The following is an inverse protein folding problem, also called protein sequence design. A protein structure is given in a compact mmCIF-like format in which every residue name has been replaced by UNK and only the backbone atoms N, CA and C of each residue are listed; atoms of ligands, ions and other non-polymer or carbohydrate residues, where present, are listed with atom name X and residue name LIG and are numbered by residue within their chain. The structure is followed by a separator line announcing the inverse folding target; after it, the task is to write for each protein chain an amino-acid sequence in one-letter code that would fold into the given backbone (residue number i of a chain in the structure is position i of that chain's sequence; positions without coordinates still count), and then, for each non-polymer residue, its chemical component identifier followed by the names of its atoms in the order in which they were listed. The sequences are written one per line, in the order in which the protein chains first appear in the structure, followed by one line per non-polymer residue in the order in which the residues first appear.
data_IF_984402474765
#
_entry.id   IF_984402474765
#
_cell.length_a   1.000
_cell.length_b   1.000
_cell.length_c   1.000
_cell.angle_alpha   90.00
_cell.angle_beta   90.00
_cell.angle_gamma   90.00
#
_symmetry.space_group_name_H-M   'P 1'
#
loop_
_entity.id
_entity.type
_entity.pdbx_description
1 polymer ?
#
# COMPACT_ATOMS: atom_id res chain seq x y z
N UNK A 1 9.51 21.77 5.40
CA UNK A 1 9.58 21.00 3.96
C UNK A 1 7.81 21.20 4.04
N UNK A 2 7.47 19.75 4.40
CA UNK A 2 5.94 19.49 4.26
C UNK A 2 4.85 20.50 4.16
N UNK A 3 5.31 21.61 5.72
CA UNK A 3 4.40 22.87 5.97
C UNK A 3 4.49 23.99 5.82
N UNK A 4 5.62 23.59 5.28
CA UNK A 4 6.31 25.21 4.01
C UNK A 4 5.85 25.33 2.93
N UNK A 5 5.58 24.48 2.14
CA UNK A 5 5.65 24.03 0.65
C UNK A 5 4.59 23.15 -0.17
N UNK A 6 3.76 23.33 -0.33
CA UNK A 6 2.19 23.07 -0.61
C UNK A 6 2.57 21.82 -1.87
N UNK A 7 3.66 22.16 -2.78
CA UNK A 7 4.11 20.75 -3.22
C UNK A 7 4.64 19.91 -3.23
N UNK A 8 5.76 19.96 -2.26
CA UNK A 8 5.55 18.90 -0.75
C UNK A 8 4.94 17.94 -0.50
N UNK A 9 3.94 18.59 -0.03
CA UNK A 9 2.72 18.20 1.19
C UNK A 9 1.90 17.44 0.06
N UNK A 10 1.67 18.32 -1.02
CA UNK A 10 0.89 17.56 -1.82
C UNK A 10 1.22 16.07 -3.00
N UNK A 11 2.68 16.27 -3.01
CA UNK A 11 3.17 14.70 -3.52
C UNK A 11 3.45 14.01 -2.39
N UNK A 12 3.82 14.34 -0.81
CA UNK A 12 3.78 13.27 0.09
C UNK A 12 2.22 12.19 0.32
N UNK A 13 1.01 13.68 0.44
CA UNK A 13 -0.45 12.88 0.47
C UNK A 13 -0.75 12.01 -0.98
N UNK A 14 0.10 12.51 -2.04
CA UNK A 14 -0.55 11.38 -2.94
C UNK A 14 0.09 9.67 -3.33
N UNK A 15 1.13 9.85 -2.66
CA UNK A 15 2.00 8.77 -2.14
C UNK A 15 1.36 7.71 -0.79
N UNK A 16 0.62 8.71 0.34
CA UNK A 16 0.23 8.32 1.24
C UNK A 16 -0.99 7.42 0.69
N UNK A 17 -2.08 8.43 -0.04
CA UNK A 17 -3.18 7.98 -0.82
C UNK A 17 -3.01 5.81 -1.81
N UNK A 18 -1.97 6.15 -2.65
CA UNK A 18 -1.34 4.78 -2.79
C UNK A 18 -1.09 3.59 -2.56
N UNK A 19 -0.18 4.46 -0.95
CA UNK A 19 0.33 3.45 0.21
C UNK A 19 -0.87 2.54 0.84
N UNK A 20 -1.65 3.65 0.78
CA UNK A 20 -3.19 2.99 1.62
C UNK A 20 -4.03 1.95 1.27
N UNK A 21 -3.84 1.62 -0.38
CA UNK A 21 -4.38 0.80 -1.01
C UNK A 21 -3.66 -0.73 -1.35
N UNK A 22 -2.28 -0.30 -1.07
CA UNK A 22 -1.24 -1.46 -0.98
C UNK A 22 -1.80 -2.66 -0.01
N UNK A 23 -2.03 -4.03 -0.13
CA UNK A 23 -1.85 -4.94 0.57
C UNK A 23 -0.67 -6.12 0.22
N UNK A 24 0.28 -6.00 1.59
CA UNK A 24 1.55 -6.89 1.09
C UNK A 24 1.41 -8.31 1.48
N UNK A 25 0.17 -8.49 2.34
CA UNK A 25 -0.19 -9.93 2.58
C UNK A 25 -1.05 -10.52 0.94
N UNK A 26 -2.10 -9.69 0.65
CA UNK A 26 -2.11 -10.37 -0.62
C UNK A 26 -1.04 -10.28 -2.09
N UNK A 27 -0.20 -9.55 -1.52
CA UNK A 27 1.34 -9.45 -2.44
C UNK A 27 2.12 -10.82 -2.53
N UNK A 28 1.98 -11.31 -1.41
CA UNK A 28 2.84 -12.42 -0.92
C UNK A 28 1.97 -13.93 -1.42
N UNK A 29 0.70 -13.63 -1.09
CA UNK A 29 -0.51 -14.48 -1.54
C UNK A 29 -0.78 -14.81 -3.09
N UNK A 30 -0.56 -13.93 -4.13
CA UNK A 30 0.08 -14.37 -4.97
C UNK A 30 1.11 -14.65 -5.59
N UNK A 31 2.23 -14.09 -4.89
CA UNK A 31 4.06 -14.59 -5.04
C UNK A 31 3.68 -16.27 -4.86
N UNK A 32 3.34 -16.98 -3.84
CA UNK A 32 3.13 -18.06 -3.29
C UNK A 32 2.32 -18.81 -4.47
N UNK A 33 1.24 -18.44 -4.99
CA UNK A 33 0.31 -19.08 -6.07
C UNK A 33 0.90 -19.09 -7.71
N UNK A 34 1.34 -17.93 -8.01
CA UNK A 34 1.73 -17.64 -9.38
C UNK A 34 2.84 -17.45 -10.36
N UNK A 35 4.12 -17.50 -9.00
CA UNK A 35 5.37 -17.25 -9.38
C UNK A 35 6.29 -18.31 -8.82
N UNK A 36 7.07 -18.85 -9.75
CA UNK A 36 7.90 -19.71 -9.44
C UNK A 36 8.92 -19.14 -7.90
N UNK A 37 8.80 -20.52 -7.38
CA UNK A 37 9.84 -20.30 -5.76
C UNK A 37 11.58 -19.52 -6.16
N UNK A 38 11.73 -19.58 -7.22
CA UNK A 38 13.30 -18.99 -7.60
C UNK A 38 13.44 -17.16 -7.52
N UNK A 39 11.57 -16.87 -7.92
CA UNK A 39 11.63 -15.33 -7.83
C UNK A 39 11.01 -14.94 -6.24
N UNK A 40 10.91 -15.58 -5.60
CA UNK A 40 10.16 -15.08 -4.48
C UNK A 40 11.10 -14.20 -3.33
N UNK A 41 12.55 -14.95 -3.67
CA UNK A 41 13.32 -13.73 -2.98
C UNK A 41 13.10 -12.16 -3.77
N UNK A 42 12.91 -12.00 -5.05
CA UNK A 42 12.41 -10.56 -5.35
C UNK A 42 11.27 -10.15 -4.85
N UNK A 43 10.08 -11.10 -4.81
CA UNK A 43 9.22 -10.17 -4.29
C UNK A 43 9.44 -10.32 -2.89
N UNK A 44 9.95 -10.56 -1.57
CA UNK A 44 10.24 -9.96 -0.47
C UNK A 44 11.18 -8.74 -0.25
N UNK A 45 12.12 -8.68 -1.16
CA UNK A 45 12.77 -7.96 -1.53
C UNK A 45 12.13 -6.39 -1.54
N UNK A 46 11.19 -6.29 -2.45
CA UNK A 46 10.22 -5.20 -2.98
C UNK A 46 9.03 -5.23 -1.65
N UNK A 47 8.68 -6.28 -1.35
CA UNK A 47 8.16 -5.54 -0.16
C UNK A 47 8.32 -5.50 0.97
N UNK A 48 9.91 -5.84 1.24
CA UNK A 48 10.72 -4.76 2.03
C UNK A 48 10.98 -3.67 2.21
N UNK A 49 10.93 -3.28 0.76
CA UNK A 49 11.41 -1.68 0.37
C UNK A 49 10.44 -0.66 0.42
N UNK A 50 9.12 -1.44 0.07
CA UNK A 50 7.57 -0.83 0.18
C UNK A 50 7.62 -0.73 1.53
N UNK A 51 7.48 -1.42 2.59
CA UNK A 51 7.31 -1.01 4.23
C UNK A 51 8.57 -0.05 4.53
N UNK A 52 9.53 0.61 4.42
CA UNK A 52 10.72 1.36 4.37
C UNK A 52 10.18 2.02 3.74
N UNK A 53 9.91 2.35 2.77
CA UNK A 53 9.50 3.65 1.74
C UNK A 53 8.10 4.33 2.75
N UNK A 54 6.75 3.42 2.82
CA UNK A 54 5.99 3.71 4.35
C UNK A 54 6.13 4.26 5.41
N UNK A 55 7.27 3.82 6.17
CA UNK A 55 7.67 4.44 6.81
C UNK A 55 8.21 6.37 6.96
N UNK A 56 9.39 5.85 6.01
CA UNK A 56 9.78 7.08 5.60
C UNK A 56 8.59 8.22 5.19
N UNK A 57 8.05 7.97 4.35
CA UNK A 57 6.91 8.94 4.08
C UNK A 57 5.88 9.22 5.38
N UNK A 58 5.70 8.13 6.42
CA UNK A 58 5.08 8.35 7.42
C UNK A 58 5.84 9.51 8.63
N UNK A 59 7.15 9.19 8.59
CA UNK A 59 7.74 10.14 9.47
C UNK A 59 7.88 11.74 8.46
N UNK A 60 7.90 11.68 7.19
CA UNK A 60 7.98 13.00 7.01
C UNK A 60 6.55 13.85 6.77
N UNK A 61 5.39 12.92 6.49
CA UNK A 61 3.88 13.70 7.09
C UNK A 61 3.86 13.52 8.60
N UNK A 62 4.37 14.54 8.89
CA UNK A 62 3.95 14.82 10.41
C UNK A 62 3.26 14.24 11.29
N UNK A 63 2.00 13.48 11.07
CA UNK A 63 0.96 12.52 12.32
C UNK A 63 0.79 11.33 12.25
N UNK A 64 2.01 10.77 12.05
CA UNK A 64 1.84 9.32 11.75
C UNK A 64 0.89 8.16 11.53
N UNK A 65 -0.08 9.10 10.91
CA UNK A 65 -1.10 8.42 10.33
C UNK A 65 -1.45 8.85 8.75
N UNK A 66 -1.75 7.70 7.79
CA UNK A 66 -1.89 7.94 6.95
C UNK A 66 -3.42 8.65 6.04
N UNK A 67 -3.27 9.42 5.78
CA UNK A 67 -4.43 10.61 5.26
C UNK A 67 -5.71 10.96 6.25
N UNK A 68 -4.98 11.74 7.25
CA UNK A 68 -5.32 12.00 8.26
C UNK A 68 -5.45 13.48 7.93
N UNK A 69 -5.85 14.57 6.81
CA UNK A 69 -6.15 15.33 6.38
C UNK A 69 -7.57 15.31 5.63
N UNK A 70 -7.61 13.82 5.21
CA UNK A 70 -9.27 13.36 4.20
C UNK A 70 -9.94 12.21 4.65
N UNK A 71 -10.21 12.09 6.34
CA UNK A 71 -10.78 11.18 6.98
C UNK A 71 -11.35 10.80 5.83
N UNK A 72 -12.75 11.38 5.76
CA UNK A 72 -13.72 10.53 4.36
C UNK A 72 -12.86 10.06 3.25
N UNK A 73 -12.01 10.15 2.42
CA UNK A 73 -11.60 9.77 1.58
C UNK A 73 -10.80 8.18 2.37
N UNK A 74 -9.94 8.26 3.66
CA UNK A 74 -9.22 7.37 4.00
C UNK A 74 -10.45 5.88 4.42
N UNK A 75 -11.50 6.38 4.79
CA UNK A 75 -12.90 5.88 5.06
C UNK A 75 -13.07 4.64 3.69
N UNK A 76 -13.62 5.53 2.58
CA UNK A 76 -14.05 5.20 1.13
C UNK A 76 -12.85 3.96 0.29
N UNK A 77 -11.39 4.23 0.75
CA UNK A 77 -10.36 3.56 0.43
C UNK A 77 -10.73 2.09 1.21
N UNK A 78 -10.97 2.04 3.35
CA UNK A 78 -10.92 1.34 3.78
C UNK A 78 -12.03 0.12 3.14
N UNK A 79 -13.86 0.96 3.44
CA UNK A 79 -14.47 0.09 2.90
C UNK A 79 -14.28 -0.62 1.32
N UNK A 80 -13.73 -0.04 0.13
CA UNK A 80 -13.25 -0.56 -0.68
C UNK A 80 -12.58 -1.70 -0.93
N UNK A 81 -11.38 -1.61 -0.36
CA UNK A 81 -10.20 -2.29 0.04
C UNK A 81 -10.94 -3.89 0.67
N UNK A 82 -11.93 -3.47 1.78
CA UNK A 82 -12.44 -5.32 1.96
C UNK A 82 -13.00 -5.37 0.88
N UNK A 83 -14.05 -4.79 0.07
CA UNK A 83 -14.39 -5.97 -1.27
C UNK A 83 -13.55 -6.20 -2.55
N UNK A 84 -12.60 -5.36 -2.59
CA UNK A 84 -11.38 -5.82 -3.42
C UNK A 84 -10.70 -7.00 -2.87
N UNK A 85 -10.62 -7.09 -1.58
CA UNK A 85 -9.94 -8.33 -0.88
C UNK A 85 -10.00 -9.20 -1.17
N UNK A 86 -11.67 -9.34 -1.08
CA UNK A 86 -12.31 -10.81 -1.51
C UNK A 86 -12.67 -10.92 -3.05
N UNK A 87 -13.08 -9.99 -3.91
CA UNK A 87 -12.63 -10.20 -5.13
C UNK A 87 -11.23 -10.97 -5.96
N UNK A 88 -9.98 -9.98 -4.97
CA UNK A 88 -8.65 -10.93 -5.49
C UNK A 88 -8.10 -11.96 -4.95
N UNK A 89 -8.94 -12.36 -4.11
CA UNK A 89 -8.48 -13.87 -3.40
C UNK A 89 -9.60 -15.06 -4.09
N UNK A 90 -10.25 -14.13 -4.93
CA UNK A 90 -11.14 -14.90 -5.42
C UNK A 90 -10.96 -15.41 -6.63
N UNK A 91 -10.05 -14.01 -7.41
CA UNK A 91 -9.50 -14.34 -8.67
C UNK A 91 -8.22 -15.10 -8.40
N UNK A 92 -7.22 -14.75 -7.24
CA UNK A 92 -6.44 -15.97 -7.23
C UNK A 92 -6.50 -17.33 -7.11
N UNK A 93 -8.16 -17.56 -6.48
CA UNK A 93 -8.70 -18.94 -6.12
C UNK A 93 -8.99 -19.48 -7.88
N UNK A 94 -9.19 -18.72 -8.77
CA UNK A 94 -9.75 -19.40 -10.10
C UNK A 94 -8.50 -19.43 -11.19
N UNK A 95 -6.85 -19.12 -10.57
CA UNK A 95 -6.13 -18.97 -11.60
C UNK A 95 -4.98 -20.68 -11.08
N UNK A 96 -6.30 -21.66 -10.64
CA UNK A 96 -5.31 -23.38 -10.64
C UNK A 96 -6.00 -24.09 -11.64
#
# INVERSE_FOLDING_TARGET
MCNEWPFFSTRIGMLEMVFSKADIWLAEYYDQRLVEPKLHRLGNMLRTQLQADLKTVLALAHDGQLMRDLPWIAESIALRNILYRSAQSTSGRIVR
#
